data_IF_835219488461
#
_entry.id   IF_835219488461
#
_cell.length_a   1.000
_cell.length_b   1.000
_cell.length_c   1.000
_cell.angle_alpha   90.00
_cell.angle_beta   90.00
_cell.angle_gamma   90.00
#
_symmetry.space_group_name_H-M   'P 1'
#
loop_
_entity.id
_entity.type
_entity.pdbx_description
1 polymer ?
2 water ?
#
# COMPACT_ATOMS: atom_id res chain seq x y z
N UNK A 1 -2.00 15.65 3.66
CA UNK A 1 -1.32 15.19 4.87
C UNK A 1 -1.68 13.72 5.17
N UNK A 2 -0.75 12.99 5.83
CA UNK A 2 -0.91 11.55 6.10
C UNK A 2 -2.17 11.14 6.87
N UNK A 3 -2.67 12.00 7.75
CA UNK A 3 -3.85 11.67 8.55
C UNK A 3 -5.06 11.45 7.66
N UNK A 4 -5.34 12.44 6.82
CA UNK A 4 -6.43 12.36 5.88
C UNK A 4 -6.20 11.23 4.86
N UNK A 5 -4.94 11.02 4.46
CA UNK A 5 -4.63 9.93 3.53
C UNK A 5 -5.03 8.56 4.08
N UNK A 6 -4.64 8.29 5.33
CA UNK A 6 -4.88 6.99 5.95
C UNK A 6 -6.36 6.78 6.24
N UNK A 7 -7.04 7.86 6.62
CA UNK A 7 -8.48 7.83 6.84
C UNK A 7 -9.21 7.46 5.56
N UNK A 8 -8.90 8.19 4.49
CA UNK A 8 -9.52 7.93 3.19
C UNK A 8 -9.14 6.57 2.60
N UNK A 9 -7.88 6.16 2.73
CA UNK A 9 -7.51 4.83 2.26
C UNK A 9 -8.32 3.77 2.99
N UNK A 10 -8.70 4.07 4.23
CA UNK A 10 -9.51 3.16 5.04
C UNK A 10 -10.96 3.16 4.56
N UNK A 11 -11.49 4.36 4.33
CA UNK A 11 -12.83 4.53 3.79
C UNK A 11 -12.97 3.79 2.47
N UNK A 12 -11.93 3.90 1.65
CA UNK A 12 -11.92 3.27 0.33
C UNK A 12 -11.88 1.75 0.45
N UNK A 13 -10.93 1.23 1.22
CA UNK A 13 -10.85 -0.22 1.44
C UNK A 13 -12.16 -0.78 2.02
N UNK A 14 -12.90 0.05 2.75
CA UNK A 14 -14.07 -0.42 3.49
C UNK A 14 -15.41 -0.24 2.78
N UNK A 15 -15.52 0.76 1.91
CA UNK A 15 -16.81 1.13 1.34
C UNK A 15 -16.86 1.10 -0.19
N UNK A 16 -15.70 1.24 -0.83
CA UNK A 16 -15.68 1.46 -2.27
C UNK A 16 -15.11 0.30 -3.09
N UNK A 17 -14.68 -0.77 -2.43
CA UNK A 17 -14.13 -1.90 -3.19
C UNK A 17 -15.13 -2.37 -4.24
N UNK A 18 -14.67 -2.50 -5.49
CA UNK A 18 -15.49 -3.01 -6.57
C UNK A 18 -16.20 -1.91 -7.35
N UNK A 19 -16.20 -0.71 -6.80
CA UNK A 19 -16.89 0.40 -7.45
C UNK A 19 -15.97 1.06 -8.46
N UNK A 20 -16.56 1.60 -9.53
CA UNK A 20 -15.82 2.35 -10.54
C UNK A 20 -15.26 3.62 -9.91
N UNK A 21 -14.02 3.95 -10.25
CA UNK A 21 -13.40 5.16 -9.74
C UNK A 21 -13.82 6.35 -10.61
N UNK A 22 -14.96 6.93 -10.26
CA UNK A 22 -15.59 7.96 -11.09
C UNK A 22 -15.08 9.32 -10.68
N UNK A 23 -15.39 10.34 -11.47
CA UNK A 23 -15.01 11.70 -11.08
C UNK A 23 -15.70 12.09 -9.79
N UNK A 24 -16.91 11.59 -9.57
CA UNK A 24 -17.63 11.93 -8.34
C UNK A 24 -16.91 11.38 -7.11
N UNK A 25 -16.43 10.14 -7.20
CA UNK A 25 -15.63 9.57 -6.13
C UNK A 25 -14.31 10.33 -5.96
N UNK A 26 -13.64 10.60 -7.08
CA UNK A 26 -12.32 11.21 -7.03
C UNK A 26 -12.41 12.61 -6.46
N UNK A 27 -13.48 13.32 -6.81
CA UNK A 27 -13.60 14.71 -6.41
C UNK A 27 -13.95 14.84 -4.94
N UNK A 28 -14.49 13.77 -4.36
CA UNK A 28 -14.85 13.76 -2.94
C UNK A 28 -13.65 13.53 -2.02
N UNK A 29 -12.59 12.91 -2.54
CA UNK A 29 -11.39 12.67 -1.75
C UNK A 29 -10.58 13.95 -1.53
N UNK A 30 -10.16 14.18 -0.29
CA UNK A 30 -9.44 15.40 0.07
C UNK A 30 -7.92 15.20 0.12
N UNK A 31 -7.45 13.97 -0.02
CA UNK A 31 -6.01 13.71 -0.02
C UNK A 31 -5.31 14.42 -1.15
N UNK A 32 -4.06 14.78 -0.94
CA UNK A 32 -3.26 15.39 -1.99
C UNK A 32 -1.77 15.06 -1.79
N UNK A 33 -1.16 14.32 -2.69
CA UNK A 33 -1.70 13.99 -4.00
C UNK A 33 -2.40 12.66 -4.04
N UNK A 34 -3.17 12.42 -5.09
CA UNK A 34 -3.81 11.12 -5.28
C UNK A 34 -3.28 10.54 -6.59
N UNK A 35 -2.86 9.28 -6.57
CA UNK A 35 -2.34 8.62 -7.75
C UNK A 35 -3.18 7.38 -8.03
N UNK A 36 -3.56 7.19 -9.29
CA UNK A 36 -4.30 5.98 -9.64
C UNK A 36 -3.32 4.93 -10.20
N UNK A 37 -3.35 3.72 -9.64
CA UNK A 37 -2.44 2.67 -10.06
C UNK A 37 -3.21 1.70 -10.95
N UNK A 38 -2.81 1.59 -12.22
CA UNK A 38 -3.46 0.70 -13.19
C UNK A 38 -2.67 -0.58 -13.38
N UNK A 39 -3.36 -1.66 -13.77
CA UNK A 39 -2.65 -2.94 -13.87
C UNK A 39 -1.55 -2.83 -14.89
N UNK A 40 -0.37 -3.30 -14.54
CA UNK A 40 0.76 -3.31 -15.46
C UNK A 40 1.55 -2.01 -15.53
N UNK A 41 1.03 -0.94 -14.92
CA UNK A 41 1.79 0.30 -14.80
C UNK A 41 3.17 -0.02 -14.26
N UNK A 42 4.21 0.56 -14.84
CA UNK A 42 5.54 0.46 -14.25
C UNK A 42 5.71 1.65 -13.32
N UNK A 43 5.96 1.38 -12.05
CA UNK A 43 6.07 2.44 -11.06
C UNK A 43 7.45 2.43 -10.41
N UNK A 44 8.06 3.61 -10.33
CA UNK A 44 9.29 3.77 -9.57
C UNK A 44 8.92 4.08 -8.14
N UNK A 45 9.30 3.18 -7.25
CA UNK A 45 8.93 3.25 -5.85
C UNK A 45 9.67 4.37 -5.13
N UNK A 46 8.92 5.31 -4.58
CA UNK A 46 9.45 6.31 -3.64
C UNK A 46 8.30 6.59 -2.67
N UNK A 47 8.52 6.39 -1.38
CA UNK A 47 7.42 6.41 -0.41
C UNK A 47 7.04 7.81 0.05
N UNK A 48 5.78 8.16 -0.17
CA UNK A 48 5.28 9.47 0.22
C UNK A 48 4.04 9.26 1.07
N UNK A 49 4.19 9.49 2.38
CA UNK A 49 3.16 9.18 3.36
C UNK A 49 1.85 9.90 3.10
N UNK A 50 1.92 11.03 2.39
CA UNK A 50 0.74 11.87 2.14
C UNK A 50 -0.04 11.47 0.88
N UNK A 51 0.53 10.58 0.07
CA UNK A 51 -0.06 10.24 -1.22
C UNK A 51 -1.04 9.08 -1.11
N UNK A 52 -2.27 9.31 -1.57
CA UNK A 52 -3.25 8.26 -1.58
C UNK A 52 -3.16 7.55 -2.92
N UNK A 53 -2.95 6.24 -2.87
CA UNK A 53 -2.92 5.43 -4.08
C UNK A 53 -4.21 4.65 -4.20
N UNK A 54 -4.90 4.84 -5.32
CA UNK A 54 -6.12 4.10 -5.59
C UNK A 54 -5.79 3.08 -6.67
N UNK A 55 -5.90 1.80 -6.34
CA UNK A 55 -5.52 0.78 -7.29
C UNK A 55 -6.79 0.25 -7.92
N UNK A 56 -6.82 0.23 -9.26
CA UNK A 56 -8.00 -0.22 -9.97
C UNK A 56 -7.64 -1.43 -10.84
N UNK A 57 -8.65 -2.18 -11.24
CA UNK A 57 -8.45 -3.22 -12.26
C UNK A 57 -8.57 -2.67 -13.67
N UNK A 58 -8.57 -3.56 -14.66
CA UNK A 58 -8.60 -3.12 -16.04
C UNK A 58 -9.89 -2.40 -16.44
N UNK A 59 -10.90 -2.50 -15.59
CA UNK A 59 -12.16 -1.84 -15.84
C UNK A 59 -12.39 -0.61 -14.96
N UNK A 60 -11.32 -0.12 -14.36
CA UNK A 60 -11.36 1.07 -13.52
C UNK A 60 -12.16 0.82 -12.25
N UNK A 61 -12.26 -0.44 -11.83
CA UNK A 61 -12.95 -0.78 -10.59
C UNK A 61 -11.96 -0.83 -9.45
N UNK A 62 -12.31 -0.20 -8.33
CA UNK A 62 -11.38 -0.10 -7.20
C UNK A 62 -11.09 -1.45 -6.57
N UNK A 63 -9.81 -1.82 -6.50
CA UNK A 63 -9.43 -3.08 -5.84
C UNK A 63 -8.66 -2.86 -4.55
N UNK A 64 -8.11 -1.67 -4.36
CA UNK A 64 -7.42 -1.38 -3.09
C UNK A 64 -6.96 0.06 -2.99
N UNK A 65 -6.46 0.42 -1.81
CA UNK A 65 -5.88 1.75 -1.60
C UNK A 65 -4.83 1.69 -0.51
N UNK A 66 -3.79 2.50 -0.65
CA UNK A 66 -2.80 2.62 0.41
C UNK A 66 -2.07 3.93 0.26
N UNK A 67 -1.49 4.42 1.35
CA UNK A 67 -0.73 5.66 1.29
C UNK A 67 0.74 5.33 1.07
N UNK A 68 1.32 5.94 0.03
CA UNK A 68 2.72 5.72 -0.30
C UNK A 68 3.11 6.45 -1.56
N UNK B 1 -2.73 -15.39 2.36
CA UNK B 1 -4.02 -15.12 2.97
C UNK B 1 -4.18 -13.62 3.25
N UNK B 2 -5.13 -12.98 2.54
CA UNK B 2 -5.35 -11.53 2.67
C UNK B 2 -5.62 -11.11 4.11
N UNK B 3 -6.28 -11.98 4.87
CA UNK B 3 -6.63 -11.66 6.25
C UNK B 3 -5.38 -11.48 7.12
N UNK B 4 -4.45 -12.42 7.04
CA UNK B 4 -3.22 -12.33 7.83
C UNK B 4 -2.32 -11.18 7.35
N UNK B 5 -2.30 -10.94 6.05
CA UNK B 5 -1.44 -9.89 5.50
C UNK B 5 -1.84 -8.51 6.02
N UNK B 6 -3.15 -8.24 6.03
CA UNK B 6 -3.66 -6.97 6.52
C UNK B 6 -3.30 -6.78 7.99
N UNK B 7 -3.48 -7.83 8.79
CA UNK B 7 -3.14 -7.75 10.21
C UNK B 7 -1.67 -7.44 10.37
N UNK B 8 -0.84 -8.13 9.60
CA UNK B 8 0.60 -7.95 9.69
C UNK B 8 1.06 -6.58 9.18
N UNK B 9 0.42 -6.06 8.14
CA UNK B 9 0.75 -4.71 7.67
C UNK B 9 0.46 -3.67 8.75
N UNK B 10 -0.68 -3.81 9.43
CA UNK B 10 -1.04 -2.93 10.53
C UNK B 10 0.01 -2.96 11.62
N UNK B 11 0.46 -4.16 11.97
CA UNK B 11 1.43 -4.38 13.04
C UNK B 11 2.76 -3.75 12.67
N UNK B 12 3.19 -3.93 11.43
CA UNK B 12 4.46 -3.34 10.99
C UNK B 12 4.40 -1.82 11.13
N UNK B 13 3.31 -1.24 10.65
CA UNK B 13 3.14 0.20 10.61
C UNK B 13 3.04 0.79 12.01
N UNK B 14 2.51 0.00 12.94
CA UNK B 14 2.39 0.44 14.33
C UNK B 14 3.66 0.25 15.15
N UNK B 15 4.36 -0.87 14.96
CA UNK B 15 5.39 -1.26 15.90
C UNK B 15 6.81 -1.34 15.36
N UNK B 16 6.98 -1.36 14.04
CA UNK B 16 8.32 -1.61 13.51
C UNK B 16 8.98 -0.41 12.81
N UNK B 17 8.29 0.72 12.78
CA UNK B 17 8.80 1.87 12.03
C UNK B 17 10.15 2.32 12.56
N UNK B 18 11.13 2.42 11.67
CA UNK B 18 12.44 2.93 12.03
C UNK B 18 13.44 1.82 12.32
N UNK B 19 12.95 0.60 12.48
CA UNK B 19 13.83 -0.54 12.77
C UNK B 19 14.32 -1.23 11.50
N UNK B 20 15.52 -1.83 11.55
CA UNK B 20 16.07 -2.58 10.41
C UNK B 20 15.19 -3.76 10.05
N UNK B 21 15.01 -4.02 8.76
CA UNK B 21 14.31 -5.23 8.34
C UNK B 21 15.27 -6.41 8.39
N UNK B 22 15.02 -7.33 9.31
CA UNK B 22 15.96 -8.40 9.60
C UNK B 22 15.36 -9.78 9.37
N UNK B 23 16.22 -10.79 9.44
CA UNK B 23 15.76 -12.17 9.29
C UNK B 23 14.87 -12.55 10.47
N UNK B 24 15.04 -11.84 11.58
CA UNK B 24 14.20 -12.06 12.75
C UNK B 24 12.80 -11.56 12.45
N UNK B 25 12.74 -10.42 11.78
CA UNK B 25 11.47 -9.81 11.42
C UNK B 25 10.75 -10.68 10.40
N UNK B 26 11.45 -11.07 9.34
CA UNK B 26 10.85 -11.89 8.29
C UNK B 26 10.29 -13.21 8.83
N UNK B 27 10.96 -13.77 9.84
CA UNK B 27 10.54 -15.05 10.40
C UNK B 27 9.40 -14.90 11.40
N UNK B 28 9.31 -13.73 12.03
CA UNK B 28 8.19 -13.42 12.91
C UNK B 28 6.90 -13.12 12.12
N UNK B 29 7.01 -12.99 10.80
CA UNK B 29 5.84 -12.70 9.95
C UNK B 29 5.25 -13.96 9.31
N UNK B 30 3.95 -14.17 9.48
CA UNK B 30 3.29 -15.35 8.92
C UNK B 30 2.72 -15.12 7.52
N UNK B 31 2.96 -13.95 6.96
CA UNK B 31 2.43 -13.64 5.64
C UNK B 31 3.28 -14.28 4.61
N UNK B 32 2.64 -14.63 3.52
CA UNK B 32 3.32 -15.22 2.41
C UNK B 32 2.57 -14.97 1.14
N UNK B 33 3.27 -14.42 0.17
CA UNK B 33 4.69 -14.10 0.35
C UNK B 33 4.97 -12.71 0.97
N UNK B 34 6.25 -12.38 1.03
CA UNK B 34 6.74 -11.10 1.56
C UNK B 34 7.69 -10.47 0.55
N UNK B 35 7.50 -9.19 0.26
CA UNK B 35 8.40 -8.49 -0.65
C UNK B 35 8.90 -7.23 0.02
N UNK B 36 10.20 -6.99 -0.07
CA UNK B 36 10.77 -5.77 0.51
C UNK B 36 10.91 -4.75 -0.62
N UNK B 37 10.38 -3.55 -0.40
CA UNK B 37 10.40 -2.53 -1.44
C UNK B 37 11.44 -1.50 -1.04
N UNK B 38 12.28 -1.09 -1.99
CA UNK B 38 13.36 -0.14 -1.73
C UNK B 38 13.17 1.11 -2.59
N UNK B 39 13.76 2.23 -2.17
CA UNK B 39 13.67 3.44 -2.98
C UNK B 39 14.22 3.18 -4.38
N UNK B 40 13.46 3.56 -5.40
CA UNK B 40 13.90 3.46 -6.78
C UNK B 40 13.63 2.13 -7.46
N UNK B 41 13.08 1.16 -6.73
CA UNK B 41 12.69 -0.11 -7.35
C UNK B 41 11.62 0.20 -8.38
N UNK B 42 11.78 -0.31 -9.60
CA UNK B 42 10.79 -0.13 -10.64
C UNK B 42 10.06 -1.47 -10.78
N UNK B 43 8.76 -1.49 -10.50
CA UNK B 43 8.01 -2.73 -10.50
C UNK B 43 6.71 -2.57 -11.27
N UNK B 44 6.16 -3.69 -11.70
CA UNK B 44 4.90 -3.67 -12.43
C UNK B 44 3.76 -3.77 -11.44
N UNK B 45 2.71 -2.99 -11.66
CA UNK B 45 1.57 -3.00 -10.75
C UNK B 45 0.77 -4.26 -10.95
N UNK B 46 0.83 -5.12 -9.95
CA UNK B 46 0.03 -6.33 -9.91
C UNK B 46 -0.79 -6.21 -8.65
N UNK B 47 -1.68 -7.16 -8.43
CA UNK B 47 -2.38 -7.16 -7.16
C UNK B 47 -2.52 -8.56 -6.56
N UNK B 48 -1.69 -8.83 -5.56
CA UNK B 48 -1.76 -10.07 -4.80
C UNK B 48 -2.15 -9.70 -3.36
N UNK B 49 -3.43 -9.87 -3.02
CA UNK B 49 -3.91 -9.38 -1.73
C UNK B 49 -3.22 -10.05 -0.53
N UNK B 50 -2.59 -11.20 -0.78
CA UNK B 50 -1.93 -11.94 0.28
C UNK B 50 -0.48 -11.54 0.45
N UNK B 51 0.05 -10.76 -0.49
CA UNK B 51 1.46 -10.41 -0.46
C UNK B 51 1.68 -9.21 0.44
N UNK B 52 2.56 -9.38 1.43
CA UNK B 52 2.95 -8.28 2.30
C UNK B 52 4.16 -7.56 1.72
N UNK B 53 3.98 -6.27 1.47
CA UNK B 53 5.08 -5.41 1.04
C UNK B 53 5.60 -4.63 2.24
N UNK B 54 6.89 -4.81 2.53
CA UNK B 54 7.54 -4.00 3.56
C UNK B 54 8.37 -2.95 2.87
N UNK B 55 8.06 -1.68 3.14
CA UNK B 55 8.75 -0.60 2.50
C UNK B 55 9.90 -0.20 3.42
N UNK B 56 11.12 -0.11 2.88
CA UNK B 56 12.28 0.35 3.65
C UNK B 56 12.93 1.54 2.96
N UNK B 57 13.73 2.30 3.70
CA UNK B 57 14.48 3.42 3.12
C UNK B 57 15.88 2.98 2.72
N UNK B 58 16.72 3.92 2.28
CA UNK B 58 18.02 3.53 1.76
C UNK B 58 18.92 2.89 2.80
N UNK B 59 18.56 3.01 4.08
CA UNK B 59 19.37 2.41 5.14
C UNK B 59 18.74 1.16 5.76
N UNK B 60 17.84 0.53 5.00
CA UNK B 60 17.09 -0.66 5.43
C UNK B 60 16.20 -0.48 6.65
N UNK B 61 15.79 0.75 6.92
CA UNK B 61 14.86 1.02 8.00
C UNK B 61 13.43 0.90 7.49
N UNK B 62 12.60 0.19 8.24
CA UNK B 62 11.21 0.01 7.86
C UNK B 62 10.45 1.33 7.96
N UNK B 63 9.76 1.70 6.89
CA UNK B 63 9.00 2.94 6.87
C UNK B 63 7.50 2.75 6.61
N UNK B 64 7.09 1.62 6.04
CA UNK B 64 5.66 1.36 5.87
C UNK B 64 5.42 -0.08 5.45
N UNK B 65 4.15 -0.46 5.35
CA UNK B 65 3.78 -1.78 4.80
C UNK B 65 2.39 -1.75 4.20
N UNK B 66 2.15 -2.61 3.22
CA UNK B 66 0.81 -2.76 2.64
C UNK B 66 0.71 -4.08 1.87
N UNK B 67 -0.52 -4.50 1.63
CA UNK B 67 -0.75 -5.76 0.91
C UNK B 67 -1.15 -5.54 -0.56
N UNK B 68 -0.36 -6.12 -1.46
CA UNK B 68 -0.57 -5.99 -2.90
C UNK B 68 0.52 -6.74 -3.64
#
# INVERSE_FOLDING_TARGET
DPATCEKEAQFVKQELIGQPYTDAVANALQSNPIRVLHPGDMITMEYIASRLNIQVNENNEIISAHCA
DPATCEKEAQFVKQELIGQPYTDAVANALQSNPIRVLHPGDMITMEYIASRLNIQVNENNEIISAHCA
#
